data_IF_706989782761
#
_entry.id   IF_706989782761
#
_cell.length_a   1.000
_cell.length_b   1.000
_cell.length_c   1.000
_cell.angle_alpha   90.00
_cell.angle_beta   90.00
_cell.angle_gamma   90.00
#
_symmetry.space_group_name_H-M   'P 1'
#
loop_
_entity.id
_entity.type
_entity.pdbx_description
1 polymer ?
#
# COMPACT_ATOMS: atom_id res chain seq x y z
N UNK A 1 -1.06 19.89 -42.98
CA UNK A 1 -0.14 19.05 -41.51
C UNK A 1 -0.57 20.02 -40.26
N UNK A 2 -1.04 19.39 -39.51
CA UNK A 2 -1.40 19.97 -37.90
C UNK A 2 -0.37 19.65 -36.85
N UNK A 3 -0.07 20.29 -36.02
CA UNK A 3 0.48 19.50 -35.14
C UNK A 3 -0.27 19.74 -33.36
N UNK A 4 -0.10 19.06 -32.73
CA UNK A 4 -0.82 19.17 -31.32
C UNK A 4 -0.12 18.78 -30.52
N UNK A 5 0.44 19.41 -29.02
CA UNK A 5 0.62 19.51 -28.03
C UNK A 5 -0.28 18.91 -26.23
N UNK A 6 -0.44 17.82 -25.95
CA UNK A 6 -0.88 17.18 -24.95
C UNK A 6 0.18 17.59 -23.72
N UNK A 7 -0.56 18.69 -22.61
CA UNK A 7 0.28 18.39 -21.33
C UNK A 7 -0.77 18.15 -20.05
N UNK A 8 -0.74 17.01 -19.12
CA UNK A 8 -1.31 16.86 -17.89
C UNK A 8 -0.60 16.70 -17.20
N UNK A 9 -1.27 17.15 -15.91
CA UNK A 9 -0.99 17.12 -14.53
C UNK A 9 -1.44 16.43 -13.53
N UNK A 10 -1.81 15.60 -12.76
CA UNK A 10 -2.81 15.28 -11.78
C UNK A 10 -2.01 14.97 -10.18
N UNK A 11 -2.56 16.10 -9.17
CA UNK A 11 -2.00 15.62 -7.74
C UNK A 11 -3.03 15.36 -6.82
N UNK A 12 -3.15 13.70 -5.56
CA UNK A 12 -3.86 13.19 -5.20
C UNK A 12 -3.40 13.11 -3.39
N UNK A 13 -3.86 13.38 -2.42
CA UNK A 13 -3.65 13.67 -1.30
C UNK A 13 -4.95 12.96 -0.73
N UNK A 14 -4.87 11.55 0.04
CA UNK A 14 -6.13 10.92 0.33
C UNK A 14 -5.58 10.49 1.77
N UNK A 15 -6.13 11.15 3.09
CA UNK A 15 -5.61 10.79 4.30
C UNK A 15 -6.61 9.34 4.42
N UNK A 16 -6.07 8.55 5.71
CA UNK A 16 -6.67 7.38 5.94
C UNK A 16 -8.57 7.04 5.22
N UNK A 17 -9.12 6.11 4.89
CA UNK A 17 -10.55 5.80 5.09
C UNK A 17 -11.25 5.60 6.17
N UNK A 18 -12.57 6.09 6.12
CA UNK A 18 -13.39 6.08 7.47
C UNK A 18 -14.06 4.84 7.48
N UNK A 19 -13.90 4.33 8.51
CA UNK A 19 -14.75 3.18 8.67
C UNK A 19 -15.78 3.04 9.75
N UNK A 20 -17.17 2.39 9.90
CA UNK A 20 -18.30 2.34 10.71
C UNK A 20 -17.84 1.10 11.33
N UNK A 21 -17.65 0.75 12.94
CA UNK A 21 -18.25 -0.19 13.39
C UNK A 21 -16.52 -0.91 13.62
N UNK A 22 -15.75 -0.23 13.30
CA UNK A 22 -14.35 -0.92 13.81
C UNK A 22 -13.75 -0.21 14.78
N UNK A 23 -13.36 -1.51 15.74
CA UNK A 23 -12.57 -1.10 16.96
C UNK A 23 -11.52 -1.82 17.35
N UNK A 24 -10.21 -1.21 17.08
CA UNK A 24 -8.66 -1.44 17.45
C UNK A 24 -8.26 -1.20 18.94
N UNK A 25 -8.91 -2.23 19.69
CA UNK A 25 -7.95 -1.78 21.08
C UNK A 25 -8.61 -0.91 22.23
N UNK A 26 -9.95 -1.35 22.01
CA UNK A 26 -10.96 -0.36 22.65
C UNK A 26 -10.96 1.34 22.35
N UNK A 27 -10.47 1.71 21.25
CA UNK A 27 -10.33 2.54 21.42
C UNK A 27 -11.08 3.09 20.08
N UNK A 28 -12.20 3.73 19.71
CA UNK A 28 -12.84 4.57 18.46
C UNK A 28 -12.25 5.18 17.63
N UNK A 29 -11.15 4.43 16.90
CA UNK A 29 -10.25 4.47 15.56
C UNK A 29 -11.42 4.32 14.06
N UNK A 30 -12.04 5.76 13.99
CA UNK A 30 -13.01 5.82 13.00
C UNK A 30 -12.09 6.25 11.55
N UNK A 31 -11.11 5.40 11.40
CA UNK A 31 -9.72 5.21 10.53
C UNK A 31 -9.07 3.99 10.57
N UNK A 32 -9.33 3.52 8.97
CA UNK A 32 -8.05 2.66 9.11
C UNK A 32 -6.77 2.95 8.79
N UNK A 33 -6.02 2.99 9.91
CA UNK A 33 -4.47 3.35 9.73
C UNK A 33 -3.57 2.81 8.28
N UNK A 34 -3.04 3.61 8.06
CA UNK A 34 -2.38 2.99 7.34
C UNK A 34 -2.62 2.98 5.53
N UNK A 35 -4.00 3.53 5.53
CA UNK A 35 -4.91 3.13 4.37
C UNK A 35 -4.57 4.43 3.49
N UNK A 36 -3.89 5.68 3.90
CA UNK A 36 -3.54 6.75 3.06
C UNK A 36 -3.25 6.71 1.58
N UNK A 37 -3.02 7.69 0.55
CA UNK A 37 -2.30 7.41 -0.81
C UNK A 37 -2.55 8.58 -1.37
N UNK A 38 -1.20 9.01 -1.87
CA UNK A 38 -0.54 10.33 -2.39
C UNK A 38 -0.11 9.54 -3.54
N UNK A 39 -0.08 10.68 -4.75
CA UNK A 39 0.34 10.36 -6.16
C UNK A 39 0.29 11.46 -6.65
N UNK A 40 1.40 11.76 -7.48
CA UNK A 40 1.87 12.75 -8.74
C UNK A 40 2.28 12.32 -9.56
N UNK A 41 1.05 13.11 -10.68
CA UNK A 41 1.63 12.23 -12.39
C UNK A 41 1.38 13.42 -13.19
N UNK A 42 2.50 13.39 -13.75
CA UNK A 42 2.66 14.14 -14.89
C UNK A 42 3.29 14.21 -16.24
N UNK A 43 2.24 14.32 -17.71
CA UNK A 43 2.28 13.92 -18.93
C UNK A 43 2.38 14.75 -19.95
N UNK A 44 4.07 14.58 -21.05
CA UNK A 44 4.03 15.53 -22.00
C UNK A 44 3.25 14.51 -23.61
N UNK A 45 2.69 15.27 -24.28
CA UNK A 45 2.83 14.58 -25.53
C UNK A 45 2.58 15.08 -26.83
N UNK A 46 3.62 14.76 -28.33
CA UNK A 46 3.32 15.56 -29.37
C UNK A 46 3.01 14.53 -30.07
N UNK A 47 2.20 15.57 -31.22
CA UNK A 47 1.14 14.60 -31.70
C UNK A 47 1.13 15.21 -33.57
N UNK A 48 1.64 14.44 -34.62
CA UNK A 48 1.31 14.90 -35.84
C UNK A 48 0.10 14.54 -36.67
N UNK A 49 -0.51 15.55 -36.96
CA UNK A 49 -1.98 15.25 -37.79
C UNK A 49 -1.75 15.56 -39.39
N UNK A 50 -2.51 13.95 -40.15
CA UNK A 50 -2.12 14.23 -41.56
C UNK A 50 -3.32 14.28 -41.76
N UNK A 51 -3.99 14.26 -43.56
CA UNK A 51 -5.35 13.92 -43.85
C UNK A 51 -5.75 12.65 -43.86
N UNK A 52 -4.62 11.37 -43.71
CA UNK A 52 -4.79 10.52 -43.88
C UNK A 52 -4.90 9.63 -42.69
N UNK A 53 -4.24 10.47 -41.38
CA UNK A 53 -4.04 10.10 -40.21
C UNK A 53 -3.36 10.64 -38.97
N UNK A 54 -2.45 10.24 -38.38
CA UNK A 54 -1.99 11.02 -36.94
C UNK A 54 -0.72 10.06 -36.64
N UNK A 55 -0.18 10.29 -35.76
CA UNK A 55 1.38 9.52 -34.87
C UNK A 55 1.72 10.77 -33.77
N UNK A 56 2.23 9.85 -32.90
CA UNK A 56 2.17 10.82 -31.57
C UNK A 56 3.26 10.15 -30.81
N UNK A 57 3.66 11.05 -30.07
CA UNK A 57 4.68 10.47 -28.69
C UNK A 57 4.28 10.82 -27.30
N UNK A 58 4.03 9.92 -26.00
CA UNK A 58 3.79 10.97 -25.14
C UNK A 58 5.10 10.56 -24.01
N UNK A 59 5.40 10.93 -23.39
CA UNK A 59 5.77 10.31 -21.90
C UNK A 59 5.75 11.43 -20.49
N UNK A 60 5.55 10.05 -19.95
CA UNK A 60 4.36 10.20 -18.17
C UNK A 60 5.50 9.28 -17.15
N UNK A 61 5.28 10.25 -16.25
CA UNK A 61 5.88 9.83 -14.59
C UNK A 61 4.76 10.47 -13.74
N UNK A 62 5.03 8.86 -12.99
CA UNK A 62 3.80 8.98 -12.03
C UNK A 62 4.78 8.76 -10.83
N UNK A 63 4.60 9.63 -9.47
CA UNK A 63 5.14 8.78 -8.46
C UNK A 63 4.17 8.44 -7.43
N UNK A 64 3.98 7.55 -6.64
CA UNK A 64 3.17 6.98 -5.93
C UNK A 64 3.91 6.69 -4.53
N UNK A 65 3.36 6.93 -3.17
CA UNK A 65 3.39 6.81 -2.13
C UNK A 65 1.84 6.50 -1.25
N UNK A 66 1.54 5.29 -0.85
CA UNK A 66 1.03 4.53 -0.19
C UNK A 66 1.11 3.90 0.75
N UNK A 67 -0.07 3.68 2.05
CA UNK A 67 0.31 2.93 3.10
C UNK A 67 -0.27 1.37 2.89
N UNK A 68 0.04 0.35 3.70
CA UNK A 68 -0.42 -1.09 3.52
C UNK A 68 -0.57 -0.98 4.89
N UNK A 69 -2.48 -1.21 4.77
CA UNK A 69 -3.31 -1.25 6.04
C UNK A 69 -3.25 -2.40 6.58
N UNK A 70 -3.25 -3.13 7.62
CA UNK A 70 -3.33 -4.12 8.36
C UNK A 70 -2.30 -4.82 8.45
N UNK A 71 -1.56 -4.15 9.39
CA UNK A 71 0.00 -4.58 9.97
C UNK A 71 -0.62 -5.00 11.09
N UNK A 72 0.18 -5.94 11.52
CA UNK A 72 -0.01 -6.21 13.13
C UNK A 72 1.18 -6.55 14.19
N UNK A 73 1.70 -5.62 14.51
CA UNK A 73 3.26 -6.38 15.19
C UNK A 73 2.54 -7.52 16.33
N UNK A 74 1.24 -7.79 16.50
CA UNK A 74 0.97 -9.20 17.55
C UNK A 74 1.18 -10.10 16.56
N UNK A 75 1.65 -9.79 15.09
CA UNK A 75 2.01 -11.54 14.93
C UNK A 75 3.34 -11.34 14.13
N UNK A 76 3.96 -10.44 14.70
CA UNK A 76 5.77 -10.20 14.18
C UNK A 76 5.90 -11.53 15.10
N UNK A 77 5.94 -12.26 16.21
CA UNK A 77 6.12 -14.09 16.53
C UNK A 77 5.33 -14.85 15.96
N UNK A 78 4.45 -14.47 14.61
CA UNK A 78 4.38 -15.54 14.19
C UNK A 78 4.83 -16.38 13.35
N UNK A 79 5.41 -18.11 13.18
CA UNK A 79 6.14 -18.33 12.53
C UNK A 79 5.33 -20.19 11.97
N UNK A 80 5.35 -20.09 10.70
CA UNK A 80 4.60 -21.18 10.39
C UNK A 80 5.43 -22.38 10.74
N UNK A 81 4.45 -23.21 11.07
CA UNK A 81 4.85 -24.71 11.26
C UNK A 81 4.01 -25.91 10.28
N UNK A 82 5.01 -26.26 9.12
CA UNK A 82 3.58 -26.67 8.32
C UNK A 82 2.56 -25.81 8.02
N UNK A 83 1.17 -26.65 8.17
CA UNK A 83 0.04 -25.61 7.82
C UNK A 83 -0.41 -24.70 9.00
N UNK A 84 0.00 -24.86 9.80
CA UNK A 84 -0.28 -24.23 11.17
C UNK A 84 0.53 -22.84 11.48
N UNK A 85 0.01 -21.95 11.80
CA UNK A 85 0.53 -20.41 12.06
C UNK A 85 0.86 -20.79 13.58
N UNK A 86 1.79 -20.43 14.21
CA UNK A 86 2.04 -20.37 15.62
C UNK A 86 2.82 -19.26 16.43
N UNK A 87 2.20 -18.40 17.29
CA UNK A 87 2.82 -17.40 17.46
C UNK A 87 3.20 -17.49 19.08
N UNK A 88 3.99 -17.00 19.70
CA UNK A 88 5.08 -17.46 20.60
C UNK A 88 4.62 -15.88 21.00
N UNK A 89 3.94 -15.84 22.48
CA UNK A 89 4.47 -14.39 23.25
C UNK A 89 5.80 -14.92 24.24
N UNK A 90 6.53 -14.28 24.15
CA UNK A 90 6.96 -14.17 26.37
C UNK A 90 6.37 -13.50 26.66
N UNK A 91 5.19 -13.61 27.78
CA UNK A 91 4.36 -12.97 28.55
C UNK A 91 3.07 -12.84 28.29
N UNK A 92 2.42 -13.45 28.29
CA UNK A 92 0.82 -12.86 28.62
C UNK A 92 0.46 -14.30 29.21
N UNK A 93 0.45 -13.97 30.78
CA UNK A 93 -0.20 -14.98 31.44
C UNK A 93 -1.92 -15.04 30.74
N UNK A 94 -2.23 -15.61 30.14
CA UNK A 94 -3.74 -16.32 29.42
C UNK A 94 -4.02 -17.12 31.29
N UNK A 95 -4.71 -16.33 32.03
CA UNK A 95 -5.60 -17.35 32.58
C UNK A 95 -7.26 -17.74 31.92
N UNK A 96 -7.15 -18.89 31.36
CA UNK A 96 -8.09 -19.22 30.64
C UNK A 96 -7.23 -20.98 31.08
N UNK A 97 -8.67 -21.60 31.66
CA UNK A 97 -8.83 -22.52 32.63
C UNK A 97 -9.42 -23.55 31.53
N UNK A 98 -8.70 -24.03 30.92
CA UNK A 98 -8.67 -25.56 30.00
C UNK A 98 -7.86 -26.47 29.38
N UNK A 99 -6.93 -26.46 30.00
CA UNK A 99 -5.78 -27.25 29.41
C UNK A 99 -4.95 -27.93 30.42
N UNK A 100 -5.45 -28.80 30.85
CA UNK A 100 -4.18 -30.25 31.48
C UNK A 100 -3.27 -30.83 30.63
N UNK A 101 -2.40 -31.19 30.80
CA UNK A 101 -1.01 -31.74 30.27
C UNK A 101 -0.25 -31.23 29.42
N UNK A 102 1.02 -31.18 30.38
CA UNK A 102 2.26 -31.33 30.16
C UNK A 102 3.34 -30.37 31.10
N UNK A 103 3.65 -31.22 32.43
CA UNK A 103 4.75 -30.93 33.27
C UNK A 103 5.94 -30.65 32.42
N UNK A 104 6.57 -29.70 32.34
CA UNK A 104 8.09 -29.43 32.38
C UNK A 104 8.48 -28.17 33.15
N UNK A 105 9.01 -28.25 33.90
CA UNK A 105 9.86 -27.14 35.13
C UNK A 105 10.64 -26.64 34.12
N UNK A 106 10.61 -25.32 34.15
CA UNK A 106 11.34 -24.33 34.05
C UNK A 106 11.45 -22.91 35.15
N UNK A 107 12.45 -23.14 35.70
CA UNK A 107 12.74 -21.72 36.77
C UNK A 107 12.06 -20.43 36.87
N UNK A 108 11.34 -20.37 37.93
CA UNK A 108 11.34 -18.84 38.26
C UNK A 108 12.58 -17.96 38.21
N UNK A 109 12.86 -17.23 37.51
CA UNK A 109 14.05 -15.80 37.26
C UNK A 109 12.98 -14.68 37.45
N UNK A 110 13.39 -13.95 38.48
CA UNK A 110 13.06 -12.20 38.60
C UNK A 110 12.21 -11.55 37.26
N UNK A 111 11.14 -11.50 38.13
CA UNK A 111 10.22 -9.94 37.49
C UNK A 111 11.46 -8.75 37.45
N UNK A 112 11.67 -8.67 35.95
CA UNK A 112 12.22 -7.89 35.43
C UNK A 112 11.07 -7.06 35.56
N UNK A 113 11.04 -5.84 36.35
CA UNK A 113 9.95 -4.41 36.14
C UNK A 113 10.34 -3.57 34.58
N UNK A 114 9.68 -4.37 33.38
CA UNK A 114 10.24 -3.56 32.38
C UNK A 114 9.57 -2.40 32.67
N UNK A 115 9.96 -0.76 32.70
CA UNK A 115 10.08 0.51 32.40
C UNK A 115 9.03 0.37 31.41
N UNK A 116 8.35 0.88 31.63
CA UNK A 116 6.85 1.03 30.39
C UNK A 116 7.85 1.86 29.19
N UNK A 117 8.64 1.64 28.24
CA UNK A 117 9.05 1.85 26.83
C UNK A 117 7.54 2.43 26.20
N UNK A 118 7.81 3.23 25.71
CA UNK A 118 6.24 4.17 24.85
C UNK A 118 6.43 3.21 23.90
N UNK A 119 5.03 2.97 23.44
CA UNK A 119 4.81 1.61 22.72
C UNK A 119 5.14 3.12 21.59
N UNK A 120 6.32 3.05 20.94
CA UNK A 120 6.66 3.58 19.73
C UNK A 120 5.56 2.63 18.61
N UNK A 121 5.11 3.38 17.84
CA UNK A 121 3.56 2.99 16.62
C UNK A 121 4.76 3.11 15.53
N UNK A 122 5.77 2.27 15.42
CA UNK A 122 6.36 1.66 14.21
C UNK A 122 5.47 1.95 12.80
N UNK A 123 5.94 2.58 12.19
CA UNK A 123 5.35 3.60 11.00
C UNK A 123 4.76 2.26 9.94
N UNK A 124 3.49 2.35 9.88
CA UNK A 124 2.92 1.70 8.59
C UNK A 124 3.91 1.91 7.38
N UNK A 125 3.74 0.27 7.20
CA UNK A 125 4.71 0.27 6.11
C UNK A 125 4.33 0.77 4.74
N UNK A 126 4.70 1.36 3.85
CA UNK A 126 4.39 2.02 2.52
C UNK A 126 5.30 1.79 1.49
N UNK A 127 4.50 1.57 0.64
CA UNK A 127 5.40 1.49 -0.80
C UNK A 127 5.13 2.99 -1.92
N UNK A 128 6.49 2.97 -2.06
CA UNK A 128 7.09 4.00 -2.99
C UNK A 128 7.26 3.80 -4.31
N UNK A 129 6.63 4.38 -5.16
CA UNK A 129 6.15 3.99 -6.09
C UNK A 129 6.89 5.23 -7.65
N UNK A 130 8.57 4.69 -8.01
CA UNK A 130 8.56 5.82 -8.87
C UNK A 130 8.31 5.14 -10.90
N UNK A 131 7.44 5.60 -11.40
CA UNK A 131 7.03 5.05 -12.87
C UNK A 131 7.12 5.95 -14.12
N UNK A 132 7.75 5.33 -14.99
CA UNK A 132 8.07 6.62 -16.01
C UNK A 132 7.76 5.61 -17.28
N UNK A 133 6.85 6.14 -18.41
CA UNK A 133 6.22 5.59 -19.07
C UNK A 133 6.59 5.99 -20.99
N UNK A 134 7.12 5.72 -21.65
CA UNK A 134 6.59 6.29 -23.04
C UNK A 134 5.90 5.64 -24.03
N UNK A 135 4.86 6.36 -24.66
CA UNK A 135 4.02 5.80 -25.41
C UNK A 135 4.27 6.10 -26.73
N UNK A 136 3.88 5.68 -27.66
CA UNK A 136 3.57 6.12 -29.07
C UNK A 136 2.70 5.05 -29.55
N UNK A 137 1.60 6.20 -30.69
CA UNK A 137 0.31 5.76 -30.94
C UNK A 137 0.38 6.77 -32.42
N UNK A 138 -0.15 5.57 -33.36
CA UNK A 138 -0.17 5.86 -34.67
C UNK A 138 -1.71 5.22 -35.27
N UNK A 139 -2.25 5.79 -36.12
CA UNK A 139 -3.24 5.50 -36.95
C UNK A 139 -3.41 6.24 -38.21
N UNK A 140 -3.44 4.96 -39.13
CA UNK A 140 -3.62 5.37 -40.65
C UNK A 140 -5.01 5.25 -41.56
N UNK A 141 -5.90 5.66 -41.85
CA UNK A 141 -7.16 5.86 -42.79
C UNK A 141 -6.63 6.16 -44.00
N UNK A 142 -6.35 5.50 -44.81
CA UNK A 142 -6.74 6.11 -46.26
C UNK A 142 -7.78 6.69 -46.93
N UNK A 143 -7.64 8.22 -47.28
CA UNK A 143 -8.96 8.14 -47.90
C UNK A 143 -9.73 7.64 -49.25
N UNK A 144 -10.68 7.12 -49.51
CA UNK A 144 -11.29 6.58 -50.10
C UNK A 144 -11.57 8.16 -51.46
N UNK A 145 -10.36 8.13 -51.86
CA UNK A 145 -10.59 8.98 -53.21
C UNK A 145 -11.11 8.43 -54.39
N UNK A 146 -12.42 8.04 -54.60
CA UNK A 146 -13.00 7.30 -56.05
C UNK A 146 -12.07 7.02 -57.29
N UNK A 147 -12.45 6.41 -57.97
CA UNK A 147 -11.36 5.81 -59.19
C UNK A 147 -12.57 7.08 -60.31
#
# INVERSE_FOLDING_TARGET
>A
EQFAVHVEGIKRDANDYKVRGYALDGQNESRVDGSYAKSDTGSIGLSWIGNDGFAGLAFTQKKDDYGLPGHSHGYDHCHPHGLTIHCGSHSAVATDQDSQLYNQEVHSQEAHDHDAESHQHDDVPNIILNSKRLDFKAEYTPSFSSI
#
